data_IF_097460636284
#
_entry.id   IF_097460636284
#
_cell.length_a   1.000
_cell.length_b   1.000
_cell.length_c   1.000
_cell.angle_alpha   90.00
_cell.angle_beta   90.00
_cell.angle_gamma   90.00
#
_symmetry.space_group_name_H-M   'P 1'
#
loop_
_entity.id
_entity.type
_entity.pdbx_description
1 polymer ?
#
# COMPACT_ATOMS: atom_id res chain seq x y z
N UNK A 1 -0.89 17.81 5.39
CA UNK A 1 -0.64 16.43 6.60
C UNK A 1 0.62 16.31 5.80
N UNK A 2 1.71 16.06 6.98
CA UNK A 2 3.32 15.54 6.20
C UNK A 2 3.27 13.85 5.50
N UNK A 3 3.39 13.64 4.16
CA UNK A 3 3.56 12.59 3.31
C UNK A 3 5.16 12.32 3.12
N UNK A 4 5.41 11.04 2.83
CA UNK A 4 7.21 10.77 2.53
C UNK A 4 7.33 10.82 1.39
N UNK A 5 5.94 10.67 0.28
CA UNK A 5 5.94 10.79 -0.80
C UNK A 5 6.17 12.34 -1.04
N UNK A 6 6.63 13.26 -0.52
CA UNK A 6 6.48 14.60 -0.84
C UNK A 6 8.45 14.43 -0.73
N UNK A 7 8.91 13.74 -0.22
CA UNK A 7 10.51 13.77 -0.31
C UNK A 7 10.90 13.02 -1.54
N UNK A 8 9.92 12.14 -1.87
CA UNK A 8 10.40 11.32 -3.04
C UNK A 8 9.97 12.79 -4.00
N UNK A 9 9.04 12.99 -4.38
CA UNK A 9 8.74 14.32 -5.34
C UNK A 9 10.03 15.56 -5.61
N UNK A 10 10.59 15.67 -4.26
CA UNK A 10 11.58 16.59 -4.36
C UNK A 10 13.08 16.37 -4.83
N UNK A 11 13.08 14.68 -4.20
CA UNK A 11 14.99 14.13 -4.87
C UNK A 11 14.21 13.55 -6.48
N UNK A 12 12.68 13.49 -6.74
CA UNK A 12 12.62 13.44 -8.46
C UNK A 12 13.22 14.81 -9.21
N UNK A 13 12.32 15.52 -8.50
CA UNK A 13 12.79 17.23 -9.40
C UNK A 13 13.62 17.67 -9.50
N UNK A 14 14.71 17.25 -8.35
CA UNK A 14 16.58 17.25 -8.36
C UNK A 14 16.99 16.56 -9.54
N UNK A 15 17.20 15.42 -9.21
CA UNK A 15 17.98 14.02 -9.95
C UNK A 15 17.53 14.26 -11.55
N UNK A 16 16.09 14.50 -11.55
CA UNK A 16 15.44 14.41 -13.03
C UNK A 16 15.84 15.38 -13.77
N UNK A 17 15.55 16.77 -13.21
CA UNK A 17 15.77 18.12 -14.10
C UNK A 17 15.06 18.07 -15.34
N UNK A 18 13.71 17.67 -15.05
CA UNK A 18 12.67 17.88 -16.26
C UNK A 18 12.95 16.47 -17.80
N UNK A 19 14.12 15.82 -16.99
CA UNK A 19 14.12 14.80 -18.33
C UNK A 19 13.19 13.33 -18.18
N UNK A 20 12.19 13.52 -17.40
CA UNK A 20 11.07 12.91 -16.99
C UNK A 20 9.54 13.35 -16.43
N UNK A 21 8.60 12.63 -16.45
CA UNK A 21 7.51 13.30 -15.77
C UNK A 21 7.33 12.05 -14.49
N UNK A 22 6.59 12.26 -13.77
CA UNK A 22 6.48 11.41 -12.29
C UNK A 22 4.81 10.98 -12.29
N UNK A 23 4.54 9.85 -12.15
CA UNK A 23 3.13 9.28 -12.54
C UNK A 23 3.13 9.39 -10.95
N UNK A 24 1.97 9.83 -10.21
CA UNK A 24 1.55 9.06 -8.87
C UNK A 24 0.72 8.21 -8.22
N UNK A 25 0.84 6.77 -8.57
CA UNK A 25 0.27 5.79 -8.47
C UNK A 25 -0.42 5.06 -6.85
N UNK A 26 -1.72 4.93 -6.94
CA UNK A 26 -2.21 4.81 -5.61
C UNK A 26 -3.63 4.51 -5.78
N UNK A 27 -4.10 3.80 -4.58
CA UNK A 27 -5.76 3.83 -4.51
C UNK A 27 -6.38 4.65 -4.39
N UNK A 28 -7.45 5.10 -4.65
CA UNK A 28 -8.36 6.47 -4.56
C UNK A 28 -8.68 6.71 -2.98
N UNK A 29 -8.46 7.67 -2.96
CA UNK A 29 -8.54 8.94 -1.55
C UNK A 29 -7.00 8.78 -0.48
N UNK A 30 -6.23 8.00 -1.16
CA UNK A 30 -5.00 8.24 -0.62
C UNK A 30 -4.09 10.00 -0.36
N UNK A 31 -5.04 10.35 -1.22
CA UNK A 31 -4.50 12.05 -0.86
C UNK A 31 -3.34 12.67 -2.46
N UNK A 32 -3.47 11.80 -3.18
CA UNK A 32 -2.60 11.82 -4.71
C UNK A 32 -2.57 13.52 -4.76
N UNK A 33 -4.10 13.96 -5.35
CA UNK A 33 -4.24 14.98 -5.71
C UNK A 33 -3.73 16.38 -4.62
N UNK A 34 -3.88 16.03 -3.76
CA UNK A 34 -3.69 17.14 -2.01
C UNK A 34 -2.11 16.87 -2.25
N UNK A 35 -1.17 15.80 -2.60
CA UNK A 35 -0.02 16.03 -1.98
C UNK A 35 1.17 16.87 -3.41
N UNK A 36 0.80 16.36 -4.72
CA UNK A 36 0.94 17.07 -5.77
C UNK A 36 0.73 18.84 -6.08
N UNK A 37 -0.60 18.74 -5.39
CA UNK A 37 -0.57 20.25 -5.53
C UNK A 37 -0.20 21.19 -4.43
N UNK A 38 0.00 20.39 -3.52
CA UNK A 38 0.95 21.26 -1.83
C UNK A 38 2.59 21.36 -2.40
N UNK A 39 3.27 20.65 -3.27
CA UNK A 39 4.29 20.12 -3.37
C UNK A 39 4.33 21.06 -4.76
N UNK A 40 3.45 21.54 -5.72
CA UNK A 40 3.50 22.38 -6.69
C UNK A 40 3.38 23.93 -6.43
N UNK A 41 2.45 24.43 -5.08
CA UNK A 41 2.88 25.39 -4.31
C UNK A 41 3.82 26.05 -3.75
N UNK A 42 4.69 24.78 -3.52
CA UNK A 42 6.00 24.65 -2.82
C UNK A 42 6.99 25.14 -3.16
N UNK A 43 7.47 24.45 -4.46
CA UNK A 43 8.58 24.08 -5.23
C UNK A 43 8.18 24.42 -6.84
N UNK A 44 7.28 24.91 -6.89
CA UNK A 44 7.22 26.28 -8.12
C UNK A 44 6.79 27.32 -7.98
N UNK A 45 7.11 28.50 -9.33
CA UNK A 45 7.12 29.51 -9.18
C UNK A 45 4.87 29.78 -9.59
N UNK A 46 5.26 29.05 -10.34
CA UNK A 46 3.55 28.77 -10.89
C UNK A 46 3.19 27.16 -11.53
N UNK A 47 1.68 26.71 -11.36
CA UNK A 47 1.76 25.44 -11.61
C UNK A 47 0.02 25.89 -12.13
N UNK A 48 0.08 24.48 -13.19
CA UNK A 48 -1.36 24.62 -13.79
C UNK A 48 -1.57 23.12 -13.19
N UNK A 49 -3.25 23.14 -13.23
CA UNK A 49 -3.50 21.76 -12.33
C UNK A 49 -4.70 21.10 -13.73
N UNK A 50 -4.82 20.32 -14.35
CA UNK A 50 -5.79 19.91 -15.33
C UNK A 50 -6.85 19.09 -14.51
N UNK A 51 -8.04 19.10 -13.74
CA UNK A 51 -8.74 17.69 -13.49
C UNK A 51 -9.42 17.35 -14.85
N UNK A 52 -8.93 16.27 -14.99
CA UNK A 52 -9.83 15.39 -16.69
C UNK A 52 -11.04 15.22 -16.09
N UNK A 53 -11.66 15.32 -14.57
CA UNK A 53 -12.96 14.91 -14.61
C UNK A 53 -13.55 16.25 -14.84
N UNK A 54 -13.04 17.38 -14.63
CA UNK A 54 -13.73 18.75 -14.94
C UNK A 54 -13.65 19.55 -16.06
N UNK A 55 -12.47 19.09 -16.39
CA UNK A 55 -11.48 19.85 -17.86
C UNK A 55 -12.54 20.16 -18.75
N UNK A 56 -13.06 21.50 -19.60
CA UNK A 56 -13.90 21.76 -20.41
C UNK A 56 -12.99 21.18 -21.55
N UNK A 57 -14.26 21.12 -22.84
CA UNK A 57 -13.42 20.69 -23.99
C UNK A 57 -12.47 21.18 -24.72
N UNK A 58 -12.60 22.51 -24.81
CA UNK A 58 -11.59 23.55 -25.20
C UNK A 58 -10.44 23.55 -24.97
N UNK A 59 -9.82 22.73 -23.58
CA UNK A 59 -8.66 22.59 -23.24
C UNK A 59 -8.23 21.15 -23.69
N UNK A 60 -9.25 20.19 -23.85
CA UNK A 60 -8.83 18.68 -24.19
C UNK A 60 -9.00 19.24 -26.21
N UNK A 61 -9.38 19.93 -26.43
CA UNK A 61 -9.06 20.49 -27.94
C UNK A 61 -7.54 21.13 -27.96
N UNK A 62 -6.95 21.21 -27.11
CA UNK A 62 -5.35 21.49 -27.46
C UNK A 62 -4.70 20.03 -27.64
N UNK A 63 -4.92 19.55 -26.78
CA UNK A 63 -4.13 17.90 -26.78
C UNK A 63 -4.53 17.49 -28.03
N UNK A 64 -5.30 17.64 -28.71
CA UNK A 64 -5.91 17.31 -30.10
C UNK A 64 -5.50 17.93 -31.65
N UNK A 65 -4.87 19.67 -31.37
CA UNK A 65 -4.81 20.07 -32.76
C UNK A 65 -3.60 20.76 -32.37
N UNK A 66 -2.98 20.75 -31.36
CA UNK A 66 -1.37 21.95 -31.12
C UNK A 66 -0.13 20.92 -30.65
N UNK A 67 -0.45 19.31 -30.15
CA UNK A 67 0.37 18.51 -29.62
C UNK A 67 1.71 18.99 -30.83
N UNK A 68 1.51 19.53 -32.01
CA UNK A 68 2.36 19.15 -32.82
C UNK A 68 3.41 20.45 -33.38
N UNK A 69 3.05 22.15 -32.38
CA UNK A 69 2.91 23.27 -31.78
C UNK A 69 2.93 23.45 -30.73
N UNK A 70 3.89 23.05 -29.86
CA UNK A 70 3.79 23.55 -28.54
C UNK A 70 3.92 24.84 -28.40
N UNK A 71 4.48 25.90 -28.88
CA UNK A 71 4.74 27.04 -28.54
C UNK A 71 3.15 27.58 -28.75
N UNK A 72 2.63 27.13 -29.68
CA UNK A 72 0.56 27.62 -29.76
C UNK A 72 -0.20 27.00 -28.37
N UNK A 73 0.26 25.75 -28.26
CA UNK A 73 -0.62 24.99 -26.94
C UNK A 73 0.22 25.20 -25.84
N UNK A 74 1.50 25.74 -25.05
CA UNK A 74 1.38 26.56 -23.94
C UNK A 74 0.86 27.78 -23.94
N UNK A 75 0.84 28.34 -24.77
CA UNK A 75 0.23 29.96 -25.01
C UNK A 75 -1.45 30.12 -24.96
N UNK A 76 -2.21 28.53 -25.47
CA UNK A 76 -3.32 28.79 -25.11
C UNK A 76 -3.78 28.06 -24.19
N UNK A 77 -3.18 27.24 -23.25
CA UNK A 77 -2.81 26.47 -22.05
C UNK A 77 -2.75 27.53 -20.92
N UNK A 78 -2.27 28.69 -20.89
CA UNK A 78 -1.06 29.71 -19.87
C UNK A 78 -2.59 30.59 -20.12
N UNK A 79 -3.64 30.93 -21.31
CA UNK A 79 -4.49 31.90 -21.11
C UNK A 79 -5.53 31.66 -21.01
N UNK A 80 -6.06 30.32 -21.14
CA UNK A 80 -6.87 29.37 -20.60
C UNK A 80 -7.48 29.23 -19.18
N UNK A 81 -6.38 29.08 -18.68
CA UNK A 81 -5.36 29.09 -17.13
C UNK A 81 -5.44 30.08 -16.56
N UNK A 82 -5.79 31.09 -17.04
CA UNK A 82 -5.00 32.74 -17.20
C UNK A 82 -3.62 32.07 -15.59
N UNK A 83 -2.64 31.28 -16.00
CA UNK A 83 -1.89 31.22 -15.46
C UNK A 83 -0.04 31.27 -15.86
N UNK A 84 0.44 32.84 -15.77
CA UNK A 84 2.08 32.49 -16.81
C UNK A 84 2.67 31.22 -16.61
N UNK A 85 3.33 30.37 -17.49
CA UNK A 85 4.61 29.63 -17.04
C UNK A 85 6.30 30.24 -17.22
N UNK A 86 6.98 29.77 -16.87
CA UNK A 86 8.17 29.97 -16.33
C UNK A 86 8.72 28.63 -16.44
N UNK A 87 9.67 28.81 -17.95
CA UNK A 87 10.86 27.59 -18.43
C UNK A 87 11.73 27.00 -16.64
N UNK A 88 11.25 25.76 -16.57
CA UNK A 88 12.11 25.44 -15.42
C UNK A 88 11.99 25.61 -14.14
N UNK A 89 10.76 26.60 -13.82
CA UNK A 89 10.05 26.76 -12.70
C UNK A 89 8.41 26.72 -12.39
N UNK A 90 8.22 26.10 -13.30
CA UNK A 90 6.81 26.06 -13.46
C UNK A 90 6.36 24.41 -13.54
N UNK A 91 5.52 23.57 -12.95
CA UNK A 91 4.95 22.41 -13.06
C UNK A 91 3.28 22.70 -13.54
N UNK A 92 3.04 21.08 -14.38
CA UNK A 92 1.55 21.19 -15.09
C UNK A 92 1.39 19.86 -14.56
N UNK A 93 -0.16 19.56 -13.60
CA UNK A 93 -0.48 18.41 -13.06
C UNK A 93 -1.32 17.89 -14.03
N UNK A 94 -1.43 16.66 -14.41
CA UNK A 94 -2.23 15.88 -15.12
C UNK A 94 -3.28 14.89 -13.94
N UNK A 95 -4.63 15.49 -13.71
CA UNK A 95 -5.01 14.97 -12.16
C UNK A 95 -6.28 14.15 -12.76
N UNK A 96 -6.03 13.03 -12.03
CA UNK A 96 -7.07 11.62 -12.51
C UNK A 96 -6.83 11.70 -14.63
N UNK A 97 -5.39 10.90 -14.57
CA UNK A 97 -5.12 11.23 -16.20
C UNK A 97 -5.84 9.61 -16.80
N UNK A 98 -5.82 8.74 -16.17
CA UNK A 98 -6.45 7.95 -16.60
C UNK A 98 -7.93 8.32 -17.17
N UNK A 99 -8.56 9.29 -16.43
CA UNK A 99 -10.21 9.75 -18.04
C UNK A 99 -9.65 10.91 -19.02
N UNK A 100 -8.71 10.49 -19.43
CA UNK A 100 -8.25 11.39 -20.66
C UNK A 100 -6.76 10.49 -21.25
N UNK A 101 -6.69 9.65 -21.86
CA UNK A 101 -5.14 8.79 -22.24
C UNK A 101 -4.70 9.62 -23.13
N UNK A 102 -5.10 10.42 -23.95
CA UNK A 102 -4.56 11.00 -25.00
C UNK A 102 -3.53 12.12 -24.52
N UNK A 103 -4.15 12.85 -23.04
CA UNK A 103 -2.59 13.39 -22.31
C UNK A 103 -1.69 12.65 -21.73
N UNK A 104 -2.01 11.45 -21.37
CA UNK A 104 -0.93 10.72 -21.21
C UNK A 104 0.22 10.42 -22.14
N UNK A 105 -0.37 9.70 -23.24
CA UNK A 105 0.38 9.60 -24.65
C UNK A 105 0.86 11.61 -24.94
N UNK A 106 0.61 12.56 -24.47
CA UNK A 106 1.04 13.89 -24.85
C UNK A 106 1.97 13.48 -24.04
N UNK A 107 2.66 13.81 -22.67
CA UNK A 107 4.05 13.10 -22.03
C UNK A 107 5.32 13.17 -22.77
N UNK A 108 4.94 12.14 -23.30
CA UNK A 108 6.77 11.85 -24.33
C UNK A 108 6.35 13.42 -25.08
N UNK A 109 6.21 13.87 -25.61
CA UNK A 109 6.32 15.20 -26.26
C UNK A 109 7.02 16.33 -25.97
N UNK A 110 5.86 15.91 -24.66
CA UNK A 110 5.95 17.46 -23.72
C UNK A 110 7.30 17.79 -22.85
N UNK A 111 7.76 16.05 -22.39
CA UNK A 111 8.71 15.98 -21.98
C UNK A 111 10.31 15.92 -22.52
N UNK A 112 10.15 15.82 -23.95
CA UNK A 112 11.30 16.05 -24.75
C UNK A 112 11.29 17.67 -24.76
N UNK A 113 10.22 18.53 -25.07
CA UNK A 113 10.08 19.72 -25.14
C UNK A 113 11.00 19.88 -23.96
N UNK A 114 10.94 19.83 -22.49
CA UNK A 114 12.32 20.17 -21.75
C UNK A 114 11.67 21.11 -21.32
N UNK A 115 10.98 22.38 -20.95
CA UNK A 115 10.52 23.74 -20.42
C UNK A 115 9.83 23.66 -18.90
N UNK A 116 9.49 22.65 -19.06
CA UNK A 116 7.64 22.54 -17.73
C UNK A 116 8.32 21.17 -17.05
N UNK A 117 8.06 20.64 -15.88
CA UNK A 117 8.07 19.81 -15.24
C UNK A 117 6.63 19.31 -15.69
N UNK A 118 6.09 17.71 -15.05
CA UNK A 118 4.67 17.06 -15.35
C UNK A 118 5.07 16.32 -14.10
N UNK A 119 3.80 16.54 -13.67
CA UNK A 119 3.04 15.23 -12.51
C UNK A 119 1.68 14.63 -12.88
N UNK A 120 1.54 13.52 -13.12
CA UNK A 120 0.53 12.81 -13.29
C UNK A 120 -0.07 12.10 -11.93
N UNK A 121 -1.26 11.89 -11.90
CA UNK A 121 -1.78 11.39 -10.89
C UNK A 121 -3.02 10.40 -11.80
N UNK A 122 -3.33 9.01 -10.97
CA UNK A 122 -4.05 8.28 -11.21
C UNK A 122 -4.19 7.51 -9.98
N UNK A 123 -5.59 7.07 -10.65
CA UNK A 123 -5.89 5.56 -9.82
C UNK A 123 -6.72 4.70 -10.77
N UNK A 124 -6.08 3.50 -10.78
CA UNK A 124 -6.63 2.19 -11.59
C UNK A 124 -5.48 2.50 -13.44
N UNK A 125 -4.95 3.22 -13.20
CA UNK A 125 -4.09 3.48 -14.33
C UNK A 125 -3.23 2.67 -15.33
N UNK A 126 -3.39 1.40 -14.83
CA UNK A 126 -2.84 0.16 -15.77
C UNK A 126 -3.76 -0.59 -16.40
N UNK A 127 -5.24 -0.55 -15.98
CA UNK A 127 -6.01 -1.32 -16.26
C UNK A 127 -6.15 -1.43 -17.67
N UNK A 128 -6.60 -2.93 -18.36
CA UNK A 128 -6.23 -2.33 -20.03
C UNK A 128 -7.34 -1.70 -20.07
N UNK A 129 -8.71 -1.04 -19.88
CA UNK A 129 -9.51 -0.27 -20.16
C UNK A 129 -9.12 1.23 -20.39
N UNK A 130 -8.15 1.64 -19.51
CA UNK A 130 -7.87 3.02 -19.34
C UNK A 130 -6.35 2.97 -20.43
N UNK A 131 -5.87 2.24 -20.29
CA UNK A 131 -4.46 1.66 -21.65
C UNK A 131 -4.98 1.11 -22.87
N UNK A 132 -5.81 1.02 -23.07
CA UNK A 132 -6.45 0.34 -24.56
C UNK A 132 -6.26 1.58 -25.29
N UNK A 133 -5.42 1.16 -26.65
CA UNK A 133 -4.98 2.38 -27.54
C UNK A 133 -4.05 3.63 -27.20
N UNK A 134 -3.28 3.32 -26.33
CA UNK A 134 -2.16 4.55 -26.08
C UNK A 134 -0.98 3.95 -25.41
N UNK A 135 -0.19 4.83 -25.95
CA UNK A 135 1.29 4.43 -25.67
C UNK A 135 2.01 4.87 -24.44
N UNK A 136 1.95 4.27 -23.47
CA UNK A 136 2.74 4.47 -22.01
C UNK A 136 4.12 5.24 -22.37
N UNK A 137 4.13 6.47 -21.88
CA UNK A 137 5.63 7.22 -22.08
C UNK A 137 7.00 6.39 -21.85
N UNK A 138 7.53 6.16 -22.14
CA UNK A 138 8.67 5.73 -21.54
C UNK A 138 9.89 6.81 -20.55
N UNK A 139 9.49 8.34 -20.44
CA UNK A 139 9.75 9.22 -20.21
C UNK A 139 8.96 9.65 -18.57
N UNK A 140 8.42 8.53 -18.01
CA UNK A 140 7.33 8.63 -17.06
C UNK A 140 7.92 7.46 -15.81
N UNK A 141 8.31 8.41 -14.39
CA UNK A 141 8.58 7.55 -13.26
C UNK A 141 7.08 7.37 -12.61
N UNK A 142 7.36 5.85 -12.08
CA UNK A 142 6.20 6.05 -11.21
C UNK A 142 6.73 5.56 -9.52
N UNK A 143 6.07 6.79 -8.85
CA UNK A 143 5.66 6.74 -7.60
C UNK A 143 4.58 5.94 -6.94
N UNK A 144 4.71 4.88 -6.39
CA UNK A 144 3.73 4.53 -5.77
C UNK A 144 3.31 5.03 -4.09
N UNK A 145 2.43 5.43 -3.87
CA UNK A 145 1.42 6.25 -2.92
C UNK A 145 0.33 5.49 -2.55
N UNK A 146 1.25 4.49 -0.96
CA UNK A 146 0.49 3.81 0.06
C UNK A 146 -0.85 4.35 1.00
N UNK A 147 -1.70 3.79 1.53
CA UNK A 147 -2.01 4.79 2.81
C UNK A 147 -1.34 5.08 4.26
N UNK A 148 -1.07 6.02 4.60
CA UNK A 148 -0.22 6.30 5.76
C UNK A 148 0.38 5.27 6.35
N UNK A 149 1.95 5.40 6.20
CA UNK A 149 2.13 4.24 7.21
C UNK A 149 2.60 4.74 9.08
N UNK A 150 3.18 4.13 9.63
CA UNK A 150 2.43 4.47 11.09
C UNK A 150 3.74 5.74 11.57
N UNK A 151 4.52 5.91 11.02
CA UNK A 151 5.41 7.06 10.91
C UNK A 151 4.42 8.51 10.44
N UNK A 152 3.81 8.47 9.32
CA UNK A 152 2.96 9.49 8.88
C UNK A 152 2.03 9.69 10.01
N UNK A 153 1.28 8.74 10.37
CA UNK A 153 0.39 8.77 11.50
C UNK A 153 0.58 9.11 12.67
N UNK A 154 1.92 8.97 13.12
CA UNK A 154 2.32 9.68 14.38
C UNK A 154 2.73 11.36 13.96
N UNK A 155 3.43 11.61 12.56
CA UNK A 155 3.61 12.99 12.49
C UNK A 155 2.11 13.69 12.43
N UNK A 156 0.77 12.85 11.80
CA UNK A 156 -0.58 13.59 11.87
C UNK A 156 -1.19 14.00 13.56
N UNK A 157 -0.51 13.29 14.49
CA UNK A 157 -0.95 13.46 15.73
C UNK A 157 0.23 14.32 16.52
N UNK A 158 1.18 14.91 15.48
CA UNK A 158 2.30 15.76 15.75
C UNK A 158 2.90 15.35 17.07
N UNK A 159 3.14 14.02 16.86
CA UNK A 159 4.66 12.91 17.79
C UNK A 159 5.87 12.96 16.67
N UNK A 160 6.54 13.42 16.06
CA UNK A 160 8.02 13.42 15.45
C UNK A 160 9.00 12.69 15.78
N UNK A 161 8.79 12.73 17.45
CA UNK A 161 10.35 12.08 18.25
C UNK A 161 10.04 10.59 18.65
N UNK A 162 9.15 9.70 18.74
CA UNK A 162 8.76 8.61 18.75
C UNK A 162 9.67 7.55 17.66
N UNK A 163 9.20 7.82 16.72
CA UNK A 163 9.90 7.37 15.39
C UNK A 163 11.21 7.15 15.24
N UNK A 164 12.05 8.24 15.25
CA UNK A 164 13.34 8.13 15.70
C UNK A 164 13.91 7.19 16.89
N UNK A 165 13.59 7.33 17.69
CA UNK A 165 13.69 6.62 19.33
C UNK A 165 13.45 5.07 18.53
N UNK A 166 12.61 4.88 18.10
CA UNK A 166 12.05 3.23 17.76
C UNK A 166 12.96 2.67 16.72
N UNK A 167 13.41 3.61 15.94
CA UNK A 167 14.49 3.56 14.81
C UNK A 167 15.77 3.36 15.25
N UNK A 168 16.27 4.14 15.91
CA UNK A 168 17.51 4.10 17.19
C UNK A 168 17.71 2.83 17.69
N UNK A 169 16.50 2.40 18.75
CA UNK A 169 16.49 1.19 19.28
C UNK A 169 16.74 0.12 18.48
N UNK A 170 15.74 0.27 17.72
CA UNK A 170 16.20 -1.19 16.12
C UNK A 170 17.40 -1.21 15.70
N UNK A 171 18.32 -0.46 15.24
CA UNK A 171 19.52 -0.38 14.35
C UNK A 171 20.21 -1.01 16.06
N UNK A 172 20.23 -0.97 17.14
CA UNK A 172 21.20 -1.08 18.22
C UNK A 172 20.88 -2.29 18.72
N UNK A 173 19.30 -2.84 18.20
CA UNK A 173 19.39 -4.56 18.67
C UNK A 173 18.74 -3.91 20.92
N UNK A 174 18.08 -3.23 20.60
CA UNK A 174 17.79 -2.43 21.99
C UNK A 174 16.41 -2.68 22.42
N UNK A 175 16.09 -3.02 23.50
CA UNK A 175 14.42 -3.08 23.94
C UNK A 175 14.50 -1.86 23.84
N UNK A 176 12.84 -1.05 24.07
CA UNK A 176 12.39 0.50 24.19
C UNK A 176 12.24 0.24 25.88
N UNK A 177 11.75 -0.25 26.21
CA UNK A 177 11.56 -0.45 28.13
C UNK A 177 10.30 -0.28 28.46
N UNK A 178 9.55 -0.14 29.29
CA UNK A 178 8.46 -0.94 29.35
C UNK A 178 7.78 0.48 29.23
N UNK A 179 7.90 1.76 29.73
CA UNK A 179 7.46 2.83 29.87
C UNK A 179 7.12 3.20 28.09
N UNK A 180 8.33 3.42 27.13
CA UNK A 180 8.06 3.31 25.89
C UNK A 180 7.26 2.56 25.28
N UNK A 181 7.71 1.53 25.62
CA UNK A 181 7.06 0.58 25.00
C UNK A 181 5.74 0.40 24.74
N UNK A 182 5.07 0.03 26.18
CA UNK A 182 3.77 1.06 25.97
C UNK A 182 3.27 2.05 25.01
N UNK A 183 3.62 3.43 25.11
CA UNK A 183 3.21 4.08 24.88
C UNK A 183 3.55 3.94 23.53
N UNK A 184 4.30 3.59 22.65
CA UNK A 184 4.46 3.19 21.09
C UNK A 184 3.46 2.13 20.73
N UNK A 185 3.17 0.95 21.59
CA UNK A 185 2.15 0.30 21.37
C UNK A 185 0.48 0.86 21.68
N UNK A 186 0.35 1.73 22.52
CA UNK A 186 -0.67 2.84 22.85
C UNK A 186 -1.41 3.33 21.37
N UNK A 187 0.02 4.10 20.60
CA UNK A 187 -0.08 4.80 19.60
C UNK A 187 -0.19 3.54 18.09
N UNK A 188 0.24 2.77 18.14
CA UNK A 188 -0.09 1.56 17.40
C UNK A 188 -1.39 1.36 17.24
N UNK A 189 -1.95 0.83 18.57
CA UNK A 189 -3.53 0.11 18.73
C UNK A 189 -4.23 1.34 18.04
N UNK A 190 -4.25 2.42 18.34
CA UNK A 190 -5.21 3.60 17.33
C UNK A 190 -4.74 3.90 15.81
N UNK A 191 -3.23 3.52 15.15
CA UNK A 191 -3.28 3.35 13.79
C UNK A 191 -3.95 1.56 13.33
N UNK A 192 -3.77 0.98 13.88
CA UNK A 192 -4.52 -0.24 13.42
C UNK A 192 -6.35 -0.39 13.29
N UNK A 193 -6.74 0.53 14.42
CA UNK A 193 -8.24 0.82 14.20
C UNK A 193 -8.48 1.93 13.27
N UNK A 194 -7.45 2.97 13.41
CA UNK A 194 -7.95 4.26 12.48
C UNK A 194 -7.90 4.14 10.90
N UNK A 195 -6.55 3.28 10.45
CA UNK A 195 -6.35 2.79 9.67
C UNK A 195 -5.05 4.08 9.05
N UNK A 196 -4.47 4.19 8.20
CA UNK A 196 -3.39 5.14 7.14
C UNK A 196 -4.32 5.71 6.10
N UNK A 197 -5.46 5.59 6.24
CA UNK A 197 -6.18 6.67 5.05
C UNK A 197 -6.15 7.78 5.05
N UNK A 198 -5.93 8.80 4.47
CA UNK A 198 -5.91 10.19 5.25
C UNK A 198 -6.95 11.22 5.41
N UNK A 199 -8.05 10.87 4.86
CA UNK A 199 -9.37 11.20 5.39
C UNK A 199 -9.93 10.79 6.46
N UNK A 200 -9.51 9.17 6.91
CA UNK A 200 -9.87 8.73 8.52
C UNK A 200 -8.38 9.23 9.57
N UNK A 201 -8.01 9.34 9.14
CA UNK A 201 -6.52 10.05 9.73
C UNK A 201 -6.80 11.51 10.04
N UNK A 202 -7.12 11.99 9.31
CA UNK A 202 -7.90 13.75 9.32
C UNK A 202 -8.76 13.75 10.45
N UNK A 203 -10.03 12.89 10.55
CA UNK A 203 -11.21 12.59 11.02
C UNK A 203 -11.24 12.66 12.73
N UNK A 204 -9.80 11.73 12.94
CA UNK A 204 -9.41 10.84 14.33
C UNK A 204 -8.52 12.13 14.95
N UNK A 205 -7.80 12.54 13.91
CA UNK A 205 -6.93 13.74 14.80
C UNK A 205 -7.54 15.23 15.02
N UNK A 206 -8.92 15.63 14.72
CA UNK A 206 -9.83 16.45 14.78
C UNK A 206 -11.09 16.20 15.97
N UNK A 207 -11.34 15.17 15.96
CA UNK A 207 -12.61 14.57 16.83
C UNK A 207 -12.32 13.87 17.78
N UNK A 208 -11.18 12.59 17.73
CA UNK A 208 -11.10 11.06 18.69
C UNK A 208 -12.02 10.76 18.94
N UNK A 209 -13.08 10.63 17.54
CA UNK A 209 -14.08 9.87 18.11
C UNK A 209 -13.62 8.68 16.86
N UNK A 210 -13.81 7.40 17.25
CA UNK A 210 -13.48 6.33 16.52
C UNK A 210 -15.12 5.73 15.55
N UNK A 211 -16.13 6.72 16.04
CA UNK A 211 -17.29 6.40 15.49
C UNK A 211 -17.51 7.28 14.41
N UNK A 212 -16.86 8.63 14.41
CA UNK A 212 -17.10 9.56 12.67
C UNK A 212 -15.88 8.84 12.08
N UNK A 213 -14.69 8.05 12.27
CA UNK A 213 -13.97 7.90 11.61
C UNK A 213 -14.13 6.78 11.27
N UNK A 214 -15.29 5.46 11.71
CA UNK A 214 -16.08 4.60 10.71
C UNK A 214 -16.52 5.12 9.77
N UNK A 215 -17.48 5.72 9.79
CA UNK A 215 -18.23 6.22 8.91
C UNK A 215 -17.27 7.15 7.42
N UNK A 216 -16.51 7.61 8.09
CA UNK A 216 -15.66 8.29 6.65
C UNK A 216 -14.86 7.01 5.99
N UNK A 217 -14.26 5.55 6.92
CA UNK A 217 -13.93 4.73 6.26
C UNK A 217 -15.12 3.65 5.09
N UNK A 218 -16.24 3.60 6.00
CA UNK A 218 -17.50 3.15 5.22
C UNK A 218 -17.67 3.70 3.58
N UNK A 219 -17.57 5.32 3.88
CA UNK A 219 -17.76 6.04 2.73
C UNK A 219 -16.41 5.41 1.65
N UNK A 220 -15.35 5.11 2.00
CA UNK A 220 -14.51 5.26 1.07
C UNK A 220 -14.52 3.83 0.77
N UNK A 221 -15.18 2.93 1.70
CA UNK A 221 -15.13 1.25 1.15
C UNK A 221 -16.70 1.26 0.23
N UNK A 222 -17.36 2.60 0.36
CA UNK A 222 -18.86 2.60 -0.82
C UNK A 222 -17.95 2.68 -2.05
N UNK A 223 -16.83 3.84 -2.08
CA UNK A 223 -16.52 4.29 -3.03
C UNK A 223 -16.02 3.22 -3.70
N UNK A 224 -14.65 2.51 -3.27
CA UNK A 224 -14.49 1.01 -3.40
C UNK A 224 -15.34 0.21 -4.53
N UNK A 225 -16.34 -0.23 -3.47
CA UNK A 225 -17.61 -0.77 -4.71
C UNK A 225 -18.34 -0.19 -5.65
N UNK A 226 -18.05 1.09 -5.93
CA UNK A 226 -18.70 1.59 -6.76
C UNK A 226 -17.64 1.63 -8.05
N UNK A 227 -16.27 1.92 -7.94
CA UNK A 227 -15.20 1.78 -8.70
C UNK A 227 -15.12 0.31 -9.48
N UNK A 228 -15.63 -0.76 -8.51
CA UNK A 228 -15.79 -2.00 -9.11
C UNK A 228 -16.64 -2.01 -10.24
N UNK A 229 -17.94 -1.76 -9.55
CA UNK A 229 -19.15 -1.83 -10.78
C UNK A 229 -19.18 -0.73 -12.05
N UNK A 230 -17.86 0.25 -11.93
CA UNK A 230 -18.06 1.14 -13.14
C UNK A 230 -16.94 0.81 -13.31
N UNK A 231 -15.16 0.06 -13.66
CA UNK A 231 -14.23 -0.41 -13.90
C UNK A 231 -14.11 -1.89 -14.05
N UNK A 232 -14.74 -3.08 -13.60
CA UNK A 232 -14.34 -3.97 -13.87
C UNK A 232 -14.79 -4.66 -14.86
N UNK A 233 -15.38 -4.27 -15.52
CA UNK A 233 -16.18 -4.32 -16.74
C UNK A 233 -16.59 -5.80 -16.00
N UNK A 234 -16.46 -6.97 -17.55
CA UNK A 234 -16.91 -8.43 -17.22
C UNK A 234 -16.68 -9.14 -15.91
N UNK A 235 -15.89 -8.75 -15.31
CA UNK A 235 -15.48 -9.15 -13.99
C UNK A 235 -15.92 -8.72 -12.62
N UNK A 236 -17.09 -7.60 -13.09
CA UNK A 236 -17.56 -7.32 -11.61
C UNK A 236 -18.07 -8.26 -10.51
N UNK A 237 -18.66 -9.21 -10.93
CA UNK A 237 -18.98 -9.97 -10.00
C UNK A 237 -17.99 -11.00 -9.64
N UNK A 238 -16.80 -11.48 -9.57
CA UNK A 238 -15.68 -12.39 -9.46
C UNK A 238 -14.87 -11.49 -8.69
N UNK A 239 -14.53 -9.69 -8.81
CA UNK A 239 -14.19 -8.53 -8.07
C UNK A 239 -14.80 -8.42 -6.81
N UNK A 240 -16.01 -7.96 -6.56
CA UNK A 240 -17.33 -8.03 -5.82
C UNK A 240 -16.71 -9.07 -4.88
N UNK A 241 -17.03 -10.31 -5.18
CA UNK A 241 -16.42 -12.21 -4.78
C UNK A 241 -15.81 -12.13 -3.61
N UNK A 242 -14.59 -11.46 -4.29
CA UNK A 242 -13.25 -11.51 -4.18
C UNK A 242 -13.36 -10.64 -3.07
N UNK A 243 -13.86 -9.32 -3.42
CA UNK A 243 -13.31 -8.20 -2.26
C UNK A 243 -14.50 -8.56 -0.89
N UNK A 244 -15.64 -9.16 -0.96
CA UNK A 244 -16.43 -9.21 -0.12
C UNK A 244 -16.07 -10.01 0.71
N UNK A 245 -15.53 -11.33 0.37
CA UNK A 245 -14.84 -12.38 1.12
C UNK A 245 -13.70 -12.07 1.68
N UNK A 246 -12.78 -11.16 1.28
CA UNK A 246 -11.98 -10.70 2.64
C UNK A 246 -11.50 -11.33 3.65
N UNK A 247 -12.57 -10.83 4.58
CA UNK A 247 -12.28 -10.29 6.28
C UNK A 247 -12.69 -11.88 6.30
N UNK A 248 -13.47 -12.52 5.81
CA UNK A 248 -13.69 -14.08 6.63
C UNK A 248 -12.95 -14.94 5.70
N UNK A 249 -12.34 -14.77 4.44
CA UNK A 249 -11.15 -15.35 4.41
C UNK A 249 -9.50 -15.15 5.65
N UNK A 250 -9.63 -13.84 5.78
CA UNK A 250 -8.34 -13.97 6.93
C UNK A 250 -9.08 -14.03 8.37
N UNK A 251 -9.83 -14.18 8.25
CA UNK A 251 -10.59 -14.98 9.74
C UNK A 251 -9.87 -16.54 10.09
N UNK A 252 -10.12 -16.98 8.97
CA UNK A 252 -9.45 -18.68 8.79
C UNK A 252 -8.04 -18.67 9.86
N UNK A 253 -7.55 -20.19 10.19
CA UNK A 253 -6.75 -20.04 10.59
C UNK A 253 -5.18 -20.57 9.46
N UNK A 254 -5.59 -21.05 8.24
CA UNK A 254 -4.79 -21.16 7.46
C UNK A 254 -5.63 -20.13 6.44
N UNK A 255 -4.85 -18.74 6.38
CA UNK A 255 -5.10 -17.84 5.76
C UNK A 255 -5.07 -17.57 4.12
N UNK A 256 -4.25 -18.57 3.39
CA UNK A 256 -4.77 -18.47 2.35
C UNK A 256 -6.15 -18.73 1.39
N UNK A 257 -5.96 -17.95 0.62
CA UNK A 257 -7.57 -17.50 -0.39
C UNK A 257 -8.20 -19.12 -1.16
N UNK A 258 -8.97 -19.33 0.03
CA UNK A 258 -9.74 -21.02 -0.21
C UNK A 258 -11.04 -20.01 -1.57
N UNK A 259 -10.89 -20.68 -2.59
CA UNK A 259 -11.14 -20.06 -3.98
C UNK A 259 -13.25 -21.00 -4.05
N UNK A 260 -12.83 -22.07 -3.55
CA UNK A 260 -13.98 -23.19 -3.26
C UNK A 260 -15.60 -22.52 -2.05
N UNK A 261 -14.98 -21.42 -1.46
CA UNK A 261 -15.59 -20.52 -1.02
C UNK A 261 -16.30 -19.46 -1.40
N UNK A 262 -16.21 -19.15 -2.99
CA UNK A 262 -16.68 -18.38 -4.28
C UNK A 262 -17.93 -18.80 -4.37
N UNK A 263 -17.16 -20.41 -5.44
CA UNK A 263 -17.88 -21.12 -6.07
C UNK A 263 -17.55 -22.22 -6.03
N UNK A 264 -18.02 -23.21 -6.06
CA UNK A 264 -17.85 -24.81 -6.09
C UNK A 264 -17.18 -25.38 -7.23
N UNK A 265 -15.78 -25.73 -7.25
CA UNK A 265 -15.05 -26.14 -8.31
C UNK A 265 -14.08 -24.79 -8.33
N UNK A 266 -14.56 -23.68 -8.41
CA UNK A 266 -13.51 -22.55 -8.53
C UNK A 266 -11.80 -23.00 -8.52
N UNK A 267 -11.69 -22.05 -9.99
CA UNK A 267 -10.12 -22.67 -10.38
C UNK A 267 -9.42 -21.50 -10.51
N UNK A 268 -8.06 -21.25 -9.96
CA UNK A 268 -7.30 -20.28 -9.77
C UNK A 268 -7.27 -19.15 -11.09
N UNK A 269 -6.81 -19.49 -12.01
CA UNK A 269 -7.52 -19.41 -14.07
C UNK A 269 -8.48 -18.63 -14.40
N UNK A 270 -9.34 -18.72 -13.08
CA UNK A 270 -11.42 -18.13 -13.64
C UNK A 270 -11.11 -16.67 -12.69
N UNK A 271 -10.75 -16.36 -11.55
CA UNK A 271 -10.26 -15.48 -11.38
C UNK A 271 -9.09 -14.52 -11.05
N UNK A 272 -7.84 -15.09 -11.73
CA UNK A 272 -6.60 -14.60 -11.83
C UNK A 272 -7.32 -12.44 -12.16
N UNK A 273 -7.55 -13.07 -13.16
CA UNK A 273 -7.76 -10.86 -13.56
C UNK A 273 -8.71 -10.46 -12.78
N UNK A 274 -9.08 -11.14 -11.73
CA UNK A 274 -10.26 -10.26 -10.64
C UNK A 274 -9.47 -9.85 -9.60
N UNK A 275 -8.51 -10.59 -9.54
CA UNK A 275 -7.01 -10.47 -8.23
C UNK A 275 -6.24 -9.12 -8.24
N UNK A 276 -5.96 -9.36 -9.74
CA UNK A 276 -4.37 -9.14 -10.53
C UNK A 276 -5.69 -6.97 -10.77
N UNK A 277 -7.05 -6.84 -10.83
CA UNK A 277 -8.08 -5.76 -10.69
C UNK A 277 -7.59 -5.29 -9.69
N UNK A 278 -8.07 -6.01 -8.28
CA UNK A 278 -7.80 -5.67 -6.58
C UNK A 278 -6.55 -5.24 -6.42
N UNK A 279 -5.25 -5.99 -6.83
CA UNK A 279 -4.27 -5.58 -6.57
C UNK A 279 -3.42 -3.90 -7.28
N UNK A 280 -3.96 -4.12 -8.59
CA UNK A 280 -3.65 -2.26 -9.22
C UNK A 280 -4.44 -1.49 -9.18
N UNK A 281 -5.76 -1.66 -8.38
CA UNK A 281 -6.28 -0.42 -7.64
C UNK A 281 -5.63 -0.49 -6.75
N UNK A 282 -4.84 -1.06 -6.10
CA UNK A 282 -3.99 -0.61 -4.60
C UNK A 282 -5.20 -0.73 -3.54
N UNK A 283 -6.32 -1.80 -3.47
CA UNK A 283 -7.43 -1.94 -2.67
C UNK A 283 -7.03 -2.85 -1.90
N UNK A 284 -6.04 -3.76 -2.40
CA UNK A 284 -5.21 -5.18 -1.61
C UNK A 284 -3.95 -5.49 -1.50
N UNK A 285 -3.22 -5.65 -1.10
CA UNK A 285 -2.18 -6.01 -0.70
C UNK A 285 -1.84 -8.24 -1.28
N UNK A 286 -1.36 -8.77 -2.36
CA UNK A 286 -1.66 -9.65 -2.34
C UNK A 286 0.04 -10.49 -2.20
N UNK A 287 0.42 -11.38 -1.27
CA UNK A 287 1.16 -12.36 -1.15
C UNK A 287 1.20 -13.91 -1.52
N UNK A 288 2.32 -14.32 -2.44
CA UNK A 288 2.31 -15.37 -3.10
C UNK A 288 2.84 -16.47 -2.30
N UNK A 289 2.44 -18.00 -2.27
CA UNK A 289 3.45 -18.90 -1.58
C UNK A 289 4.56 -19.00 -2.32
N UNK A 290 5.95 -19.06 -2.30
CA UNK A 290 7.22 -19.74 -2.61
C UNK A 290 7.16 -20.74 -2.23
N UNK A 291 7.71 -22.10 -3.32
CA UNK A 291 7.60 -23.25 -2.91
C UNK A 291 9.20 -23.61 -2.74
N UNK A 292 10.14 -22.62 -2.30
CA UNK A 292 11.46 -22.60 -2.13
C UNK A 292 12.16 -21.33 -0.77
N UNK A 293 12.30 -21.42 0.02
CA UNK A 293 12.33 -20.17 0.87
C UNK A 293 14.60 -19.81 0.32
N UNK A 294 14.70 -19.70 -0.68
CA UNK A 294 15.86 -19.58 -1.75
C UNK A 294 15.77 -18.40 -2.21
N UNK A 295 17.30 -17.50 -2.96
CA UNK A 295 17.67 -16.26 -3.63
C UNK A 295 16.52 -16.61 -4.78
N UNK A 296 15.85 -15.48 -5.23
CA UNK A 296 14.95 -15.26 -6.08
C UNK A 296 13.52 -15.94 -5.94
N UNK A 297 13.02 -15.02 -4.78
CA UNK A 297 11.58 -15.76 -4.23
C UNK A 297 10.70 -15.45 -5.28
N UNK A 298 10.67 -14.50 -6.35
CA UNK A 298 9.65 -14.42 -7.52
C UNK A 298 9.94 -15.93 -8.34
N UNK A 299 10.99 -16.49 -8.23
CA UNK A 299 11.48 -17.31 -9.29
C UNK A 299 10.61 -18.35 -8.70
N UNK A 300 10.26 -19.43 -7.51
CA UNK A 300 9.65 -19.59 -6.91
C UNK A 300 9.16 -19.95 -6.52
N UNK A 301 7.45 -19.16 -7.20
CA UNK A 301 6.39 -18.68 -6.71
C UNK A 301 4.96 -19.60 -7.53
N UNK A 302 4.08 -20.25 -6.18
CA UNK A 302 3.11 -21.15 -6.90
C UNK A 302 1.86 -19.89 -6.82
N UNK A 303 1.55 -19.61 -8.16
CA UNK A 303 0.91 -18.73 -8.52
C UNK A 303 -0.72 -18.54 -8.21
N UNK A 304 -0.99 -20.49 -8.08
CA UNK A 304 -1.90 -21.13 -7.55
C UNK A 304 -2.66 -20.68 -6.05
N UNK A 305 -1.44 -20.58 -5.36
CA UNK A 305 -1.70 -20.66 -3.87
C UNK A 305 -1.25 -18.86 -3.04
N UNK A 306 -2.48 -17.87 -3.09
CA UNK A 306 -2.19 -16.74 -2.39
C UNK A 306 -2.66 -16.56 -1.22
N UNK A 307 -2.29 -15.29 -0.84
CA UNK A 307 -3.28 -14.74 0.54
C UNK A 307 -3.65 -13.03 0.19
N UNK A 308 -4.74 -12.83 0.55
CA UNK A 308 -4.98 -11.19 -0.08
C UNK A 308 -5.61 -10.46 1.32
N UNK A 309 -4.95 -9.90 1.48
CA UNK A 309 -4.62 -8.82 2.87
C UNK A 309 -5.47 -7.54 1.94
N UNK A 310 -6.31 -6.60 2.74
CA UNK A 310 -6.55 -5.59 2.49
C UNK A 310 -5.54 -4.33 2.73
N UNK A 311 -5.41 -3.82 1.57
CA UNK A 311 -4.66 -2.13 1.60
C UNK A 311 -3.98 -1.62 2.88
N UNK A 312 -5.63 -1.68 3.35
CA UNK A 312 -5.33 -0.74 4.85
C UNK A 312 -6.38 -1.25 5.68
N UNK A 313 -6.11 -1.69 7.09
CA UNK A 313 -6.23 -2.75 8.45
C UNK A 313 -6.90 -1.55 8.80
N UNK A 314 -7.44 -0.31 8.94
CA UNK A 314 -8.81 0.15 9.49
C UNK A 314 -9.86 0.33 8.84
N UNK A 315 -9.84 -0.26 6.95
CA UNK A 315 -10.52 -0.75 6.46
C UNK A 315 -11.23 -1.88 6.32
N UNK A 316 -10.24 -2.83 6.85
CA UNK A 316 -10.22 -4.38 6.75
C UNK A 316 -11.20 -4.08 8.06
N UNK A 317 -10.99 -3.75 9.11
CA UNK A 317 -11.91 -3.47 10.45
C UNK A 317 -13.48 -3.40 10.35
N UNK A 318 -13.51 -2.06 9.52
CA UNK A 318 -14.86 -1.37 8.98
C UNK A 318 -15.70 -2.14 8.04
N UNK A 319 -14.79 -3.05 6.99
CA UNK A 319 -15.27 -4.08 6.05
C UNK A 319 -16.02 -5.32 7.16
N UNK A 320 -15.01 -5.87 7.96
CA UNK A 320 -15.25 -6.85 8.56
C UNK A 320 -16.81 -6.94 9.76
N UNK A 321 -17.02 -5.89 9.72
CA UNK A 321 -18.29 -5.16 10.73
C UNK A 321 -19.41 -4.49 9.99
N UNK A 322 -19.36 -4.44 8.79
CA UNK A 322 -20.55 -4.17 7.81
C UNK A 322 -21.90 -4.18 8.28
N UNK A 323 -22.11 -5.74 8.64
CA UNK A 323 -23.71 -5.81 9.31
C UNK A 323 -24.04 -4.88 10.20
N UNK A 324 -23.79 -4.13 10.58
CA UNK A 324 -24.34 -3.21 11.95
C UNK A 324 -23.82 -1.82 11.19
N UNK A 325 -24.98 -0.79 11.49
CA UNK A 325 -24.97 0.24 10.77
C UNK A 325 -24.21 1.56 11.79
N UNK A 326 -23.43 0.75 12.88
CA UNK A 326 -22.74 1.58 13.53
C UNK A 326 -21.53 0.58 14.07
N UNK A 327 -20.19 0.76 14.17
CA UNK A 327 -19.47 -0.22 15.13
C UNK A 327 -19.54 0.21 16.10
N UNK A 328 -20.27 -0.26 17.44
CA UNK A 328 -20.23 0.45 18.67
C UNK A 328 -19.12 1.06 18.89
N UNK A 329 -18.91 1.84 20.06
CA UNK A 329 -17.60 2.46 20.54
C UNK A 329 -17.19 1.43 21.52
N UNK A 330 -17.90 0.77 21.90
CA UNK A 330 -17.43 -0.85 22.97
C UNK A 330 -16.35 -1.46 22.18
N UNK A 331 -16.81 -1.58 20.91
CA UNK A 331 -16.07 -2.77 19.92
C UNK A 331 -14.39 -2.17 19.94
N UNK A 332 -14.24 -1.32 19.30
CA UNK A 332 -13.41 -0.01 19.70
C UNK A 332 -12.10 -0.58 20.59
N UNK A 333 -12.97 0.61 21.72
CA UNK A 333 -12.24 0.54 23.10
C UNK A 333 -12.05 -1.03 23.39
N UNK A 334 -12.99 -2.40 23.45
CA UNK A 334 -12.37 -3.38 23.62
C UNK A 334 -10.71 -3.81 22.39
N UNK A 335 -10.77 -3.13 21.62
CA UNK A 335 -9.31 -3.59 20.16
C UNK A 335 -8.59 -2.93 20.83
N UNK A 336 -8.87 -1.54 21.57
CA UNK A 336 -7.37 -0.81 22.18
C UNK A 336 -7.06 -1.06 23.69
N UNK A 337 -7.92 -1.82 24.07
CA UNK A 337 -7.37 -2.49 25.32
C UNK A 337 -7.14 -3.91 25.30
N UNK A 338 -6.91 -5.08 24.30
CA UNK A 338 -6.33 -6.11 23.56
C UNK A 338 -7.89 -6.88 24.41
N UNK A 339 -8.88 -6.59 24.76
CA UNK A 339 -10.17 -7.33 25.69
C UNK A 339 -10.62 -8.48 24.60
N UNK A 340 -10.63 -8.15 23.02
CA UNK A 340 -11.31 -8.75 22.03
C UNK A 340 -10.51 -10.33 21.98
N UNK A 341 -11.04 -10.97 22.45
CA UNK A 341 -10.81 -12.42 21.29
C UNK A 341 -11.27 -13.05 20.07
N UNK A 342 -11.44 -11.90 19.56
CA UNK A 342 -12.14 -11.81 17.95
C UNK A 342 -10.92 -11.37 17.50
N UNK A 343 -9.89 -12.63 16.77
CA UNK A 343 -9.55 -12.80 16.07
C UNK A 343 -8.20 -12.02 15.87
N UNK A 344 -7.23 -12.04 16.88
CA UNK A 344 -6.64 -10.73 16.69
C UNK A 344 -5.25 -10.86 15.45
N UNK A 345 -5.41 -12.36 15.53
CA UNK A 345 -4.38 -12.95 13.85
C UNK A 345 -4.93 -12.43 12.65
N UNK A 346 -6.17 -12.42 12.86
CA UNK A 346 -6.75 -11.42 11.02
C UNK A 346 -5.94 -9.99 10.79
N UNK A 347 -6.39 -9.06 12.01
CA UNK A 347 -5.81 -7.56 11.86
C UNK A 347 -4.21 -7.56 11.85
N UNK A 348 -3.74 -8.70 12.83
CA UNK A 348 -1.95 -8.12 13.06
C UNK A 348 -1.47 -8.59 11.70
N UNK A 349 -2.18 -9.86 11.24
CA UNK A 349 -1.02 -10.46 9.49
C UNK A 349 -1.70 -9.12 8.83
N UNK A 350 -2.94 -8.53 8.79
CA UNK A 350 -2.73 -7.58 8.03
C UNK A 350 -2.02 -6.41 7.83
N UNK A 351 -2.38 -6.17 9.11
CA UNK A 351 -1.24 -4.47 9.15
C UNK A 351 0.55 -5.11 9.07
N UNK A 352 0.91 -6.04 9.15
CA UNK A 352 2.17 -6.25 9.27
C UNK A 352 2.53 -6.51 7.55
N UNK A 353 1.36 -6.94 6.46
CA UNK A 353 1.31 -7.33 5.48
C UNK A 353 1.08 -5.72 4.97
N UNK A 354 0.66 -4.65 5.43
CA UNK A 354 0.65 -3.17 4.71
C UNK A 354 1.86 -2.76 5.62
N UNK A 355 2.69 -2.88 6.56
CA UNK A 355 3.43 -2.27 6.81
C UNK A 355 4.85 -2.58 5.65
N UNK A 356 4.70 -4.00 5.67
CA UNK A 356 5.69 -4.76 4.79
C UNK A 356 5.62 -4.03 3.14
N UNK A 357 4.55 -3.96 2.91
CA UNK A 357 4.05 -3.86 1.26
C UNK A 357 4.24 -1.93 0.81
N UNK A 358 4.48 -1.03 2.78
CA UNK A 358 4.74 0.54 2.36
C UNK A 358 6.00 0.45 2.04
N UNK A 359 6.88 -0.24 3.05
CA UNK A 359 8.47 -0.04 2.90
C UNK A 359 8.95 -0.82 1.98
N UNK A 360 8.17 -1.14 0.88
CA UNK A 360 8.95 -1.28 -0.63
C UNK A 360 8.93 -3.03 -0.74
N UNK A 361 8.37 -3.56 -0.31
CA UNK A 361 8.65 -5.38 0.07
C UNK A 361 7.57 -5.65 -1.00
N UNK A 362 8.26 -7.12 -1.72
CA UNK A 362 6.92 -7.66 -2.83
C UNK A 362 6.84 -8.83 -1.15
N UNK A 363 5.14 -9.10 -1.21
CA UNK A 363 4.66 -9.89 0.09
C UNK A 363 5.06 -11.17 -0.55
N UNK A 364 5.59 -12.64 0.35
CA UNK A 364 6.04 -13.98 -0.08
C UNK A 364 5.32 -14.33 1.53
N UNK A 365 5.20 -15.66 1.20
CA UNK A 365 4.79 -16.50 2.16
C UNK A 365 5.38 -17.98 1.93
N UNK A 366 5.28 -18.99 3.04
CA UNK A 366 6.07 -20.22 2.81
C UNK A 366 5.29 -20.91 2.90
N UNK A 367 4.63 -22.35 2.73
CA UNK A 367 3.33 -23.05 2.86
C UNK A 367 3.98 -24.15 2.00
N UNK A 368 4.57 -25.26 2.92
CA UNK A 368 4.80 -26.83 2.78
C UNK A 368 3.34 -27.37 3.76
N UNK A 369 3.23 -28.16 3.07
CA UNK A 369 2.77 -29.88 3.31
C UNK A 369 3.20 -31.21 2.57
N UNK A 370 2.93 -32.21 3.52
CA UNK A 370 3.52 -33.49 3.50
C UNK A 370 2.33 -34.21 3.96
N UNK A 371 2.24 -35.36 3.48
CA UNK A 371 1.04 -36.51 4.03
C UNK A 371 2.06 -37.03 5.00
N UNK A 372 2.93 -37.94 4.44
CA UNK A 372 3.52 -39.00 4.76
C UNK A 372 4.90 -38.27 6.12
N UNK A 373 5.68 -37.38 6.06
CA UNK A 373 6.40 -36.58 6.59
C UNK A 373 5.76 -34.99 7.87
N UNK A 374 5.92 -35.56 8.47
CA UNK A 374 5.18 -34.42 9.84
C UNK A 374 6.67 -32.99 9.73
N UNK A 375 7.73 -33.59 9.19
CA UNK A 375 9.25 -32.57 9.72
C UNK A 375 8.96 -31.98 8.70
N UNK A 376 8.38 -31.93 7.09
CA UNK A 376 8.20 -31.35 6.28
C UNK A 376 6.69 -30.16 6.23
N UNK A 377 6.13 -30.68 7.22
CA UNK A 377 4.77 -29.74 7.34
C UNK A 377 5.55 -28.41 7.98
N UNK A 378 5.49 -27.08 7.28
CA UNK A 378 5.99 -25.51 7.87
C UNK A 378 5.09 -24.79 7.06
N UNK A 379 4.32 -23.47 7.92
CA UNK A 379 4.08 -22.58 7.54
C UNK A 379 4.49 -21.29 8.17
N UNK A 380 5.19 -20.29 7.23
CA UNK A 380 5.58 -18.96 7.77
C UNK A 380 4.83 -17.89 6.69
N UNK A 381 4.60 -16.94 7.89
CA UNK A 381 3.51 -15.98 7.77
C UNK A 381 4.13 -15.08 6.42
N UNK A 382 5.41 -14.87 6.61
CA UNK A 382 6.15 -13.95 5.29
C UNK A 382 7.21 -14.12 5.27
N UNK A 383 8.19 -13.82 4.20
CA UNK A 383 9.61 -13.60 3.32
C UNK A 383 9.18 -12.60 2.94
N UNK A 384 10.69 -11.90 2.97
CA UNK A 384 11.38 -10.93 2.58
C UNK A 384 12.75 -11.05 2.21
N UNK A 385 12.97 -10.53 1.22
CA UNK A 385 14.06 -10.45 0.76
C UNK A 385 15.20 -9.13 0.73
N UNK A 386 16.54 -9.28 1.53
CA UNK A 386 16.96 -8.23 1.54
C UNK A 386 17.50 -7.38 0.80
N UNK A 387 17.89 -6.17 0.25
CA UNK A 387 18.31 -5.31 -0.76
C UNK A 387 19.61 -5.66 -1.41
N UNK A 388 20.24 -5.74 -0.26
CA UNK A 388 21.69 -6.54 -0.52
C UNK A 388 21.81 -7.66 -0.94
N UNK A 389 22.39 -7.99 -1.94
CA UNK A 389 22.75 -9.56 -2.48
C UNK A 389 24.19 -9.72 -2.40
N UNK A 390 24.66 -9.51 -1.01
CA UNK A 390 26.01 -9.72 -0.90
C UNK A 390 26.42 -11.45 -0.45
N UNK A 391 25.63 -12.38 -0.10
CA UNK A 391 25.78 -13.26 -0.06
C UNK A 391 24.49 -14.64 -0.28
N UNK A 392 24.82 -15.70 -0.43
CA UNK A 392 23.56 -16.74 0.05
C UNK A 392 22.30 -16.92 0.72
N UNK A 393 22.56 -15.43 1.82
CA UNK A 393 21.86 -15.46 3.01
C UNK A 393 20.91 -13.99 2.35
N UNK A 394 19.93 -14.13 1.68
CA UNK A 394 18.81 -13.25 1.63
C UNK A 394 17.85 -12.66 2.26
N UNK A 395 17.36 -14.21 2.38
CA UNK A 395 15.71 -13.81 2.90
C UNK A 395 15.51 -14.56 4.18
N UNK A 396 14.69 -13.30 4.90
CA UNK A 396 14.28 -13.39 6.04
C UNK A 396 13.33 -13.58 6.60
N UNK A 397 12.90 -14.78 7.31
CA UNK A 397 11.65 -15.36 7.51
C UNK A 397 11.01 -14.90 8.62
N UNK A 398 9.70 -14.92 8.68
CA UNK A 398 9.08 -13.55 9.20
C UNK A 398 7.76 -14.50 10.12
N UNK A 399 7.54 -14.87 11.19
CA UNK A 399 6.85 -15.23 12.03
C UNK A 399 5.85 -14.00 12.78
N UNK A 400 4.22 -14.36 12.77
CA UNK A 400 3.45 -12.71 13.11
C UNK A 400 3.31 -13.38 14.12
N UNK A 401 2.57 -13.32 15.38
CA UNK A 401 2.12 -13.80 16.39
C UNK A 401 1.34 -12.64 17.46
N UNK A 402 0.02 -12.50 17.45
CA UNK A 402 -0.91 -11.81 18.18
C UNK A 402 -1.19 -12.51 19.73
N UNK A 403 -0.43 -13.10 19.93
CA UNK A 403 -0.59 -13.28 21.52
C UNK A 403 0.82 -13.41 22.05
N UNK A 404 0.92 -13.74 23.39
CA UNK A 404 2.43 -13.68 24.49
C UNK A 404 2.50 -15.14 24.00
N UNK A 405 1.29 -16.18 24.09
CA UNK A 405 1.58 -17.47 24.40
C UNK A 405 1.66 -18.27 22.57
N UNK A 406 2.63 -18.34 22.07
CA UNK A 406 2.73 -19.01 21.01
C UNK A 406 3.95 -20.40 20.76
N UNK A 407 4.17 -20.91 19.60
CA UNK A 407 4.83 -21.71 19.47
C UNK A 407 5.70 -21.53 17.96
N UNK A 408 7.07 -21.71 17.88
CA UNK A 408 7.78 -21.20 16.96
C UNK A 408 8.51 -22.70 15.87
N UNK A 409 7.40 -23.88 15.82
CA UNK A 409 7.74 -25.14 15.51
C UNK A 409 8.11 -24.89 13.96
N UNK A 410 7.42 -23.98 12.94
CA UNK A 410 7.57 -23.79 11.65
C UNK A 410 9.10 -22.93 11.20
N UNK A 411 9.16 -21.76 12.33
CA UNK A 411 10.46 -21.48 12.11
C UNK A 411 11.54 -21.89 12.15
N UNK A 412 11.50 -22.72 13.60
CA UNK A 412 12.93 -23.68 13.93
C UNK A 412 12.90 -24.53 12.22
N UNK A 413 12.00 -25.29 11.94
CA UNK A 413 11.96 -26.53 11.19
C UNK A 413 12.44 -25.48 9.75
N UNK A 414 11.99 -24.37 9.28
CA UNK A 414 12.98 -23.65 8.39
C UNK A 414 14.18 -23.42 8.64
N UNK A 415 14.49 -22.96 9.59
CA UNK A 415 15.60 -22.51 9.82
C UNK A 415 17.08 -23.79 9.97
N UNK A 416 15.93 -24.75 10.53
CA UNK A 416 17.28 -26.06 10.03
C UNK A 416 17.53 -26.40 9.12
N UNK A 417 16.06 -26.53 8.54
CA UNK A 417 16.62 -27.17 7.00
C UNK A 417 16.89 -26.12 5.89
N UNK A 418 16.86 -24.63 6.27
CA UNK A 418 16.56 -23.81 4.71
C UNK A 418 18.07 -22.87 5.42
N UNK A 419 18.69 -23.08 6.63
CA UNK A 419 19.38 -22.07 7.05
C UNK A 419 20.56 -21.70 6.43
N UNK A 420 21.28 -22.53 5.62
CA UNK A 420 22.04 -21.42 4.48
C UNK A 420 21.55 -21.07 3.37
N UNK A 421 20.27 -20.48 3.34
CA UNK A 421 20.00 -19.39 2.50
C UNK A 421 19.16 -18.52 3.43
N UNK A 422 19.13 -18.42 4.43
CA UNK A 422 18.18 -17.49 5.71
C UNK A 422 19.32 -16.32 5.74
N UNK A 423 18.71 -15.44 5.79
CA UNK A 423 19.33 -14.06 6.60
C UNK A 423 19.11 -13.95 8.06
N UNK A 424 18.44 -12.79 9.05
CA UNK A 424 18.57 -13.15 10.04
C UNK A 424 16.79 -13.49 10.32
N UNK A 425 16.20 -14.45 11.68
CA UNK A 425 15.03 -14.38 11.44
C UNK A 425 14.30 -13.79 12.19
N UNK A 426 13.06 -13.28 11.97
CA UNK A 426 11.99 -12.41 12.40
C UNK A 426 10.60 -13.18 13.14
N UNK A 427 10.64 -12.41 14.44
CA UNK A 427 9.08 -12.63 15.12
C UNK A 427 8.90 -11.57 15.47
N UNK A 428 7.62 -11.22 14.86
CA UNK A 428 6.51 -9.75 14.96
C UNK A 428 5.76 -10.39 15.87
N UNK A 429 5.72 -9.48 17.34
CA UNK A 429 4.90 -9.86 18.58
C UNK A 429 4.29 -8.33 19.35
N UNK A 430 3.59 -8.73 20.34
CA UNK A 430 2.85 -7.41 21.08
C UNK A 430 4.13 -7.45 22.41
N UNK A 431 4.89 -8.15 22.68
CA UNK A 431 6.12 -7.71 23.62
C UNK A 431 7.23 -6.43 22.81
N UNK A 432 8.58 -6.14 23.88
CA UNK A 432 9.38 -5.39 23.68
C UNK A 432 10.44 -5.98 22.60
N UNK A 433 11.32 -5.47 22.06
CA UNK A 433 12.47 -6.10 21.11
C UNK A 433 13.31 -6.78 22.15
N UNK A 434 13.63 -8.33 21.93
CA UNK A 434 14.69 -8.84 22.14
C UNK A 434 15.18 -9.43 21.40
N UNK A 435 16.60 -10.60 21.29
CA UNK A 435 17.37 -11.15 20.59
C UNK A 435 17.51 -12.72 21.54
N UNK A 436 17.01 -13.22 20.92
CA UNK A 436 17.22 -14.64 21.45
C UNK A 436 17.43 -15.80 20.46
N UNK A 437 18.22 -17.13 20.74
CA UNK A 437 19.12 -17.92 19.58
C UNK A 437 18.80 -17.61 18.12
N UNK A 438 19.63 -16.62 18.29
CA UNK A 438 19.83 -16.37 16.62
C UNK A 438 18.27 -15.55 16.15
N UNK A 439 17.40 -15.46 16.95
CA UNK A 439 16.18 -14.85 16.17
C UNK A 439 15.57 -13.67 16.79
N UNK A 440 15.64 -12.58 15.87
CA UNK A 440 15.42 -11.22 16.40
C UNK A 440 13.46 -10.97 16.51
N UNK A 441 13.34 -10.95 18.30
CA UNK A 441 12.06 -10.72 18.35
C UNK A 441 11.99 -8.88 18.30
N UNK A 442 10.81 -8.66 17.68
CA UNK A 442 10.49 -7.15 17.26
C UNK A 442 8.78 -7.08 17.74
N UNK A 443 8.58 -5.71 18.49
CA UNK A 443 7.23 -5.02 18.17
C UNK A 443 6.79 -5.03 17.46
N UNK A 444 5.31 -5.20 17.18
CA UNK A 444 4.70 -5.43 15.75
C UNK A 444 4.78 -3.80 14.98
N UNK A 445 4.96 -2.67 16.02
CA UNK A 445 5.24 -0.84 15.19
C UNK A 445 6.60 -0.65 14.53
N UNK A 446 7.72 -1.84 14.83
CA UNK A 446 8.47 -1.91 14.19
C UNK A 446 8.61 -2.50 12.81
N UNK A 447 7.57 -3.05 12.44
CA UNK A 447 7.11 -3.89 11.27
C UNK A 447 8.24 -3.00 9.88
N UNK A 448 7.64 -2.03 9.77
CA UNK A 448 8.34 -1.20 8.66
C UNK A 448 9.35 -0.41 8.67
N UNK A 449 9.97 -1.09 9.67
CA UNK A 449 11.52 -0.80 9.50
C UNK A 449 12.43 -1.91 9.00
N UNK A 450 11.84 -3.21 8.70
CA UNK A 450 12.56 -4.12 7.91
C UNK A 450 12.35 -3.70 6.65
#
# INVERSE_FOLDING_TARGET
MKRKVYEQLKKWKEEQNGESAVLINGARRVGKSYIVKEFAQKEYKSYILLDFNKIGKDIKSLFETYLDDLDTFFMYLSSFTNTPLYPRNSVIIFDEVQLYPRARTAIKYLVEDGRYDYIETGSLVSIKKNVENIMIPSEEEEILMYPMDFEEFLWALNNETLMPLIRMNFQKRHEMGQMMHRMAMDYFRQYLIVGGMPQAVAKFVETRDFNKVDRVKRQILTLYRNDIQKYASTYVFKVTQIFDTIPSQLQKHEKKFMLKALTEGARMRDYETAFFWLSDAMIVNMAYNTTEPSIGLGMNTDDTTLKCYMADTGLLISHAFNENTIVSENLYNKLLIDKLEFNGGMIVENIVAQMLRSAGHKLYFFSKYSKDDAQERMELDFLIAKDTITSKHNISPIEVKSTNRYTLTSLKKCIAKYGSYLAEPYVLHTADLKVEEGITYLPLYMTGLL
#
